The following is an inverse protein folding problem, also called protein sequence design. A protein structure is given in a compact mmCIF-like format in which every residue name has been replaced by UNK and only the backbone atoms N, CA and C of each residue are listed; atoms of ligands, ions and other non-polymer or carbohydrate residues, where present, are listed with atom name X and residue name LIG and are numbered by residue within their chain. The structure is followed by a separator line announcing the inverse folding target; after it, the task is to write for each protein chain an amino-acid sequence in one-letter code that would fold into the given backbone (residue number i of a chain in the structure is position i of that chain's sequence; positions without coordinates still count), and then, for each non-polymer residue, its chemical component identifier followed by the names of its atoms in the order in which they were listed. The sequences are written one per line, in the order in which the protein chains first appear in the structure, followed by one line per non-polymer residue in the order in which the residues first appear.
data_IF_964953092764
#
_entry.id   IF_964953092764
#
_cell.length_a   1.000
_cell.length_b   1.000
_cell.length_c   1.000
_cell.angle_alpha   90.00
_cell.angle_beta   90.00
_cell.angle_gamma   90.00
#
_symmetry.space_group_name_H-M   'P 1'
#
loop_
_entity.id
_entity.type
_entity.pdbx_description
1 polymer ?
#
# COMPACT_ATOMS: atom_id res chain seq x y z
N UNK A 1 23.79 -5.41 -2.83
CA UNK A 1 22.89 -4.23 -2.93
C UNK A 1 23.04 -4.13 -4.72
N UNK A 2 21.72 -3.37 -5.08
CA UNK A 2 21.13 -4.21 -6.80
C UNK A 2 20.09 -3.19 -6.86
N UNK A 3 20.01 -2.14 -8.09
CA UNK A 3 19.40 -0.95 -8.63
C UNK A 3 18.82 -1.91 -9.57
N UNK A 4 17.19 -1.58 -9.33
CA UNK A 4 16.26 -1.87 -9.51
C UNK A 4 14.84 -1.31 -9.66
N UNK A 5 14.08 -1.33 -10.80
CA UNK A 5 12.99 0.42 -10.79
C UNK A 5 12.63 0.81 -10.23
N UNK A 6 14.01 1.91 -10.13
CA UNK A 6 14.54 3.53 -9.19
C UNK A 6 13.95 3.07 -8.09
N UNK A 7 14.70 2.16 -7.29
CA UNK A 7 14.70 1.64 -6.19
C UNK A 7 16.40 1.23 -6.00
N UNK A 8 17.13 1.17 -4.81
CA UNK A 8 18.39 0.09 -3.94
C UNK A 8 17.41 -1.01 -3.40
N UNK A 9 18.01 -2.61 -3.84
CA UNK A 9 17.40 -3.33 -2.54
C UNK A 9 19.26 -3.76 -2.55
N UNK A 10 18.88 -4.41 -1.44
CA UNK A 10 19.82 -4.66 -0.25
C UNK A 10 19.44 -6.08 0.44
N UNK A 11 20.02 -7.28 0.50
CA UNK A 11 20.34 -8.04 1.21
C UNK A 11 20.92 -7.87 2.32
N UNK A 12 19.96 -8.58 4.01
CA UNK A 12 20.97 -7.92 5.31
C UNK A 12 20.35 -9.47 5.85
N UNK A 13 21.43 -10.40 5.85
CA UNK A 13 21.51 -11.76 6.59
C UNK A 13 22.74 -12.41 6.13
N UNK A 14 22.58 -13.65 6.81
CA UNK A 14 23.60 -14.46 6.89
C UNK A 14 23.91 -15.15 5.15
N UNK A 15 24.53 -15.66 4.91
CA UNK A 15 24.81 -16.47 3.67
C UNK A 15 24.51 -15.72 2.37
N UNK A 16 24.52 -16.65 1.42
CA UNK A 16 23.84 -16.09 -0.17
C UNK A 16 22.83 -15.72 -0.05
N UNK A 17 22.75 -13.94 -0.88
CA UNK A 17 21.16 -13.91 -0.81
C UNK A 17 20.34 -14.83 -1.67
N UNK A 18 18.65 -14.52 -1.43
CA UNK A 18 17.87 -15.23 -2.20
C UNK A 18 17.70 -14.63 -3.80
N UNK A 19 17.17 -15.58 -4.54
CA UNK A 19 16.93 -15.36 -5.62
C UNK A 19 16.23 -14.01 -5.89
N UNK A 20 17.05 -12.66 -6.76
CA UNK A 20 16.66 -11.77 -6.81
C UNK A 20 15.01 -11.58 -7.59
N UNK A 21 13.98 -10.99 -7.41
CA UNK A 21 12.71 -10.65 -7.64
C UNK A 21 12.73 -9.77 -8.44
N UNK A 22 11.60 -10.74 -9.67
CA UNK A 22 11.57 -9.70 -10.88
C UNK A 22 10.00 -9.45 -11.52
N UNK A 23 9.61 -7.96 -11.49
CA UNK A 23 8.45 -7.99 -11.72
C UNK A 23 8.02 -7.23 -12.80
N UNK A 24 8.14 -8.01 -14.18
CA UNK A 24 7.78 -7.66 -15.18
C UNK A 24 6.71 -6.74 -15.61
N UNK A 25 5.71 -6.82 -15.41
CA UNK A 25 4.78 -5.16 -15.59
C UNK A 25 5.44 -3.98 -15.25
N UNK A 26 6.40 -3.78 -14.72
CA UNK A 26 7.35 -2.58 -14.24
C UNK A 26 8.27 -2.52 -15.52
N UNK A 27 8.93 -3.85 -15.91
CA UNK A 27 9.72 -3.40 -17.22
C UNK A 27 9.80 -3.42 -18.64
N UNK A 28 8.08 -2.96 -18.72
CA UNK A 28 8.19 -2.22 -20.17
C UNK A 28 8.38 -0.90 -20.44
N UNK A 29 8.52 -0.59 -21.88
CA UNK A 29 9.29 0.30 -22.65
C UNK A 29 7.74 1.17 -22.73
N UNK A 30 7.07 0.56 -22.75
CA UNK A 30 5.49 1.82 -23.13
C UNK A 30 4.98 2.16 -21.68
N UNK A 31 5.62 2.72 -20.80
CA UNK A 31 5.74 2.71 -19.37
C UNK A 31 6.55 3.85 -18.75
N UNK A 32 6.10 4.83 -18.08
CA UNK A 32 7.27 5.24 -17.02
C UNK A 32 7.41 4.91 -15.72
N UNK A 33 8.23 5.39 -15.06
CA UNK A 33 8.18 4.43 -13.59
C UNK A 33 8.01 5.98 -12.49
N UNK A 34 6.86 6.14 -12.03
CA UNK A 34 6.65 7.45 -10.93
C UNK A 34 7.69 6.54 -9.75
N UNK A 35 8.48 6.94 -8.83
CA UNK A 35 8.89 6.65 -7.91
C UNK A 35 9.07 7.20 -6.85
N UNK A 36 8.64 6.69 -5.60
CA UNK A 36 8.23 7.85 -4.26
C UNK A 36 9.03 7.13 -3.14
N UNK A 37 9.41 7.48 -2.63
CA UNK A 37 9.97 7.43 -0.73
C UNK A 37 8.76 8.27 0.15
N UNK A 38 8.68 7.34 1.14
CA UNK A 38 7.52 8.09 2.08
C UNK A 38 7.81 7.47 3.71
N UNK A 39 8.32 9.07 4.33
CA UNK A 39 8.36 8.36 5.68
C UNK A 39 7.11 7.80 6.43
N UNK A 40 6.47 6.96 7.29
CA UNK A 40 5.55 7.13 8.27
C UNK A 40 5.61 6.91 9.51
N UNK A 41 4.70 7.79 10.34
CA UNK A 41 4.53 7.95 11.42
C UNK A 41 4.24 6.59 12.57
N UNK A 42 3.79 5.59 11.48
CA UNK A 42 2.87 4.56 12.30
C UNK A 42 4.02 2.84 12.41
N UNK A 43 4.09 1.92 12.95
CA UNK A 43 4.61 0.87 12.65
C UNK A 43 3.93 -0.11 11.80
N UNK A 44 5.32 -0.78 11.32
CA UNK A 44 4.98 -1.80 10.52
C UNK A 44 3.96 -2.60 10.17
N UNK A 45 3.72 -3.60 11.39
CA UNK A 45 2.54 -4.01 11.59
C UNK A 45 1.06 -3.50 11.61
N UNK A 46 1.02 -2.42 11.94
CA UNK A 46 -0.66 -1.75 11.97
C UNK A 46 -0.41 -1.51 10.63
N UNK A 47 0.26 -0.73 9.77
CA UNK A 47 0.30 -0.53 8.75
C UNK A 47 -0.06 -1.38 7.69
N UNK A 48 0.78 -3.01 7.53
CA UNK A 48 0.70 -4.27 6.72
C UNK A 48 -0.83 -4.55 6.85
N UNK A 49 -1.85 -4.26 8.28
CA UNK A 49 -3.21 -4.70 8.04
C UNK A 49 -4.16 -3.88 7.58
N UNK A 50 -3.51 -2.52 6.99
CA UNK A 50 -4.01 -1.84 6.09
C UNK A 50 -3.87 -2.47 4.57
N UNK A 51 -3.51 -3.08 4.45
CA UNK A 51 -2.78 -3.17 2.96
C UNK A 51 -4.12 -4.71 2.58
N UNK A 52 -4.58 -5.32 3.70
CA UNK A 52 -5.60 -6.39 3.84
C UNK A 52 -6.41 -6.04 4.10
N UNK A 53 -7.04 -4.75 4.35
CA UNK A 53 -8.60 -4.45 4.80
C UNK A 53 -9.11 -3.71 3.53
N UNK A 54 -10.30 -3.97 3.05
CA UNK A 54 -11.05 -3.41 2.02
C UNK A 54 -11.53 -2.06 2.67
N UNK A 55 -12.42 -2.48 4.01
CA UNK A 55 -13.69 -1.94 4.61
C UNK A 55 -13.21 -0.55 4.82
N UNK A 56 -12.25 -0.03 5.26
CA UNK A 56 -11.72 1.30 5.53
C UNK A 56 -12.29 2.20 4.72
N UNK A 57 -11.67 1.54 2.93
CA UNK A 57 -11.90 2.50 1.88
C UNK A 57 -13.21 3.32 1.85
N UNK A 58 -14.07 3.24 2.29
CA UNK A 58 -15.24 4.03 1.96
C UNK A 58 -15.78 4.80 3.37
N UNK A 59 -14.56 4.44 4.52
CA UNK A 59 -14.93 5.41 5.10
C UNK A 59 -13.48 6.31 5.69
N UNK A 60 -12.38 5.55 5.76
CA UNK A 60 -11.27 6.30 5.74
C UNK A 60 -11.04 7.61 4.33
N UNK A 61 -11.16 7.04 3.30
CA UNK A 61 -10.91 7.53 2.04
C UNK A 61 -12.29 8.62 1.02
N UNK A 62 -13.40 8.32 2.07
CA UNK A 62 -14.55 9.48 1.69
C UNK A 62 -14.14 10.42 1.16
N UNK A 63 -13.57 11.36 1.36
CA UNK A 63 -13.68 12.51 0.89
C UNK A 63 -12.43 12.80 0.07
N UNK A 64 -11.63 11.81 -0.05
CA UNK A 64 -10.28 11.99 -1.22
C UNK A 64 -11.98 11.55 -2.88
N UNK A 65 -12.17 10.47 -2.54
CA UNK A 65 -12.95 9.81 -3.38
C UNK A 65 -14.23 10.67 -3.92
N UNK A 66 -14.97 11.50 -2.87
CA UNK A 66 -15.76 12.35 -3.41
C UNK A 66 -15.07 13.69 -4.14
N UNK A 67 -13.85 14.00 -4.12
CA UNK A 67 -13.57 14.94 -4.80
C UNK A 67 -12.67 14.17 -6.34
N UNK A 68 -11.97 12.73 -6.34
CA UNK A 68 -11.88 12.52 -7.61
C UNK A 68 -12.91 11.74 -8.03
N UNK A 69 -14.85 11.94 -7.83
CA UNK A 69 -15.40 11.36 -8.49
C UNK A 69 -15.39 9.77 -8.50
N UNK A 70 -15.00 8.91 -7.71
CA UNK A 70 -14.54 7.99 -7.76
C UNK A 70 -15.88 7.14 -7.41
N UNK A 71 -16.56 6.42 -7.72
CA UNK A 71 -17.50 5.79 -7.69
C UNK A 71 -17.71 3.90 -7.85
N UNK A 72 -16.34 3.48 -7.79
CA UNK A 72 -16.28 2.19 -7.57
C UNK A 72 -16.57 1.31 -6.13
N UNK A 73 -16.21 1.95 -4.96
CA UNK A 73 -16.49 1.35 -3.77
C UNK A 73 -18.03 1.80 -3.08
N UNK A 74 -18.78 1.47 -3.70
CA UNK A 74 -20.12 1.44 -3.04
C UNK A 74 -20.32 0.09 -2.31
N UNK A 75 -21.27 0.57 -1.72
CA UNK A 75 -21.85 0.26 0.28
C UNK A 75 -20.21 -1.26 0.65
N UNK A 76 -21.10 -2.43 1.14
CA UNK A 76 -20.03 -3.45 2.07
C UNK A 76 -19.75 -4.17 1.03
N UNK A 77 -17.97 -4.13 1.13
CA UNK A 77 -18.03 -5.58 0.33
C UNK A 77 -18.10 -7.00 0.75
N UNK A 78 -18.18 -7.79 -0.15
CA UNK A 78 -17.49 -9.43 0.12
C UNK A 78 -16.04 -9.65 0.25
N UNK A 79 -15.47 -9.76 0.87
CA UNK A 79 -13.69 -9.89 1.31
C UNK A 79 -13.46 -11.54 1.02
N UNK A 80 -13.07 -12.25 0.44
CA UNK A 80 -12.50 -13.23 0.71
C UNK A 80 -11.38 -13.29 -0.06
N UNK A 81 -10.33 -14.16 0.72
CA UNK A 81 -8.59 -14.10 0.69
C UNK A 81 -8.28 -15.59 0.69
N UNK A 82 -7.14 -15.94 -0.15
CA UNK A 82 -6.50 -17.03 -0.10
C UNK A 82 -4.86 -17.14 -0.03
N UNK A 83 -3.55 -17.97 0.86
CA UNK A 83 -2.85 -17.90 0.52
C UNK A 83 -2.22 -18.08 -1.20
N UNK A 84 -1.57 -17.59 -1.36
CA UNK A 84 -0.72 -17.92 -2.97
C UNK A 84 0.44 -17.95 -2.63
N UNK A 85 1.85 -19.02 -3.77
CA UNK A 85 2.55 -18.60 -4.03
C UNK A 85 3.71 -17.55 -3.67
N UNK A 86 2.82 -16.60 -3.83
CA UNK A 86 3.86 -14.97 -3.24
C UNK A 86 3.39 -14.15 -1.95
N UNK A 87 2.17 -14.70 -1.58
CA UNK A 87 1.29 -14.10 -0.09
C UNK A 87 -0.04 -14.32 0.00
N UNK A 88 -0.41 -13.22 -0.21
CA UNK A 88 -2.13 -13.48 -0.48
C UNK A 88 -2.44 -12.94 -1.85
N UNK A 89 -3.52 -13.38 -1.77
CA UNK A 89 -4.36 -12.89 -2.98
C UNK A 89 -5.73 -12.81 -2.34
N UNK A 90 -6.12 -11.80 -2.93
CA UNK A 90 -7.55 -10.78 -2.08
C UNK A 90 -8.37 -10.80 -3.16
N UNK A 91 -9.94 -10.92 -3.22
CA UNK A 91 -10.94 -10.58 -3.82
C UNK A 91 -12.02 -9.72 -3.13
N UNK A 92 -12.51 -8.99 -3.38
CA UNK A 92 -13.00 -7.90 -3.38
C UNK A 92 -14.46 -7.71 -4.07
N UNK A 93 -15.68 -7.96 -3.45
CA UNK A 93 -16.55 -8.20 -4.66
C UNK A 93 -18.00 -7.26 -3.47
N UNK A 94 -18.60 -6.17 -4.74
CA UNK A 94 -18.97 -5.23 -3.94
C UNK A 94 -20.61 -5.26 -4.41
N UNK A 95 -21.42 -4.62 -4.05
CA UNK A 95 -23.26 -5.38 -4.00
C UNK A 95 -23.66 -4.61 -5.67
N UNK A 96 -23.10 -3.92 -6.23
CA UNK A 96 -23.56 -3.37 -7.50
C UNK A 96 -22.68 -4.57 -8.55
N UNK A 97 -22.03 -5.62 -8.88
CA UNK A 97 -21.61 -6.58 -9.26
C UNK A 97 -20.23 -6.32 -9.37
N UNK A 98 -19.40 -4.90 -9.34
CA UNK A 98 -18.23 -4.80 -9.22
C UNK A 98 -17.15 -6.06 -8.56
N UNK A 99 -16.16 -6.45 -9.33
CA UNK A 99 -15.21 -7.55 -8.54
C UNK A 99 -13.93 -6.60 -9.07
N UNK A 100 -12.80 -6.92 -7.28
CA UNK A 100 -11.20 -6.71 -7.74
C UNK A 100 -10.61 -7.67 -7.05
N UNK A 101 -9.66 -7.59 -7.74
CA UNK A 101 -8.34 -8.37 -7.08
C UNK A 101 -7.21 -7.82 -7.00
N UNK A 102 -6.37 -7.93 -5.58
CA UNK A 102 -5.46 -7.22 -4.91
C UNK A 102 -4.75 -8.21 -4.39
N UNK A 103 -3.51 -8.28 -4.68
CA UNK A 103 -2.19 -9.34 -4.29
C UNK A 103 -1.06 -8.33 -3.00
N UNK A 104 -0.99 -9.10 -1.85
CA UNK A 104 -0.15 -8.72 -0.47
C UNK A 104 1.22 -9.45 -0.55
N UNK A 105 2.39 -9.49 -1.26
CA UNK A 105 3.54 -10.21 -1.20
C UNK A 105 3.83 -10.27 -0.22
N UNK A 106 4.57 -11.43 0.50
CA UNK A 106 5.47 -11.83 1.54
C UNK A 106 6.75 -11.07 1.61
N UNK A 107 7.35 -10.55 2.67
CA UNK A 107 6.59 -10.14 3.86
C UNK A 107 5.77 -8.97 3.88
N UNK A 108 6.09 -8.36 2.88
CA UNK A 108 6.26 -6.71 2.74
C UNK A 108 5.30 -5.46 1.40
N UNK A 109 4.81 -6.07 0.98
CA UNK A 109 4.56 -5.52 -0.58
C UNK A 109 3.12 -5.37 -0.67
N UNK A 110 2.72 -4.42 -0.95
CA UNK A 110 1.15 -4.41 -1.32
C UNK A 110 1.49 -4.20 -3.07
N UNK A 111 0.43 -4.78 -3.71
CA UNK A 111 0.14 -4.69 -5.19
C UNK A 111 -1.03 -4.66 -5.76
N UNK A 112 -1.03 -3.26 -5.80
CA UNK A 112 -2.52 -2.67 -6.04
C UNK A 112 -2.73 -2.42 -7.59
N UNK A 113 -3.91 -1.78 -8.17
CA UNK A 113 -4.09 -0.73 -9.05
C UNK A 113 -4.45 0.16 -8.27
N UNK A 114 -3.70 1.28 -7.59
CA UNK A 114 -4.27 2.38 -7.55
C UNK A 114 -4.88 3.58 -7.78
N UNK A 115 -5.61 4.60 -7.16
CA UNK A 115 -5.66 5.97 -7.50
C UNK A 115 -4.60 6.83 -7.37
N UNK A 116 -4.81 7.81 -8.20
CA UNK A 116 -3.50 9.05 -8.26
C UNK A 116 -4.47 9.91 -8.28
N UNK A 117 -3.60 11.04 -7.53
CA UNK A 117 -4.38 12.26 -7.31
C UNK A 117 -3.83 12.85 -8.62
N UNK A 118 -4.41 12.74 -9.56
CA UNK A 118 -3.91 13.95 -11.13
C UNK A 118 -5.35 13.88 -11.64
N UNK A 119 -5.63 15.06 -12.70
CA UNK A 119 -6.38 15.34 -13.54
C UNK A 119 -6.44 14.23 -14.88
N UNK A 120 -5.49 13.46 -15.16
CA UNK A 120 -5.18 12.92 -16.94
C UNK A 120 -4.94 11.63 -16.47
N UNK A 121 -4.19 11.19 -14.91
CA UNK A 121 -4.10 9.38 -14.70
C UNK A 121 -4.70 9.55 -13.22
N UNK A 122 -5.59 8.58 -13.66
CA UNK A 122 -6.82 8.58 -12.26
C UNK A 122 -6.19 7.01 -11.81
N UNK A 123 -5.58 6.41 -12.29
CA UNK A 123 -5.24 5.12 -11.71
C UNK A 123 -3.56 4.46 -12.41
N UNK A 124 -3.31 3.98 -11.57
CA UNK A 124 -2.03 3.17 -12.13
C UNK A 124 -1.63 2.15 -11.41
N UNK A 125 -0.81 0.89 -11.82
CA UNK A 125 -0.74 -0.33 -11.29
C UNK A 125 0.51 -0.08 -10.14
N UNK A 126 0.68 0.23 -9.01
CA UNK A 126 1.79 0.17 -7.78
C UNK A 126 2.17 -0.95 -6.99
N UNK A 127 3.73 -1.20 -6.50
CA UNK A 127 3.96 -1.87 -5.85
C UNK A 127 4.60 -1.03 -5.00
N UNK A 128 3.86 -1.16 -3.20
CA UNK A 128 4.18 -0.62 -2.69
C UNK A 128 5.27 -1.28 -1.16
N UNK A 129 6.41 -1.37 -1.65
CA UNK A 129 7.21 -1.65 -0.13
C UNK A 129 7.54 -1.34 0.79
N UNK A 130 6.59 -2.09 2.11
CA UNK A 130 6.68 -1.38 3.24
C UNK A 130 8.50 -2.02 4.16
N UNK A 131 9.25 -0.80 4.21
CA UNK A 131 10.42 -1.26 4.81
C UNK A 131 10.49 -1.05 6.83
N UNK A 132 10.25 -1.81 7.33
CA UNK A 132 10.40 -1.49 8.92
C UNK A 132 11.83 -0.66 9.13
N UNK A 133 11.42 0.66 10.27
CA UNK A 133 12.82 1.34 10.39
C UNK A 133 13.42 1.09 11.59
N UNK A 134 12.46 1.27 12.19
CA UNK A 134 12.43 0.62 13.89
C UNK A 134 10.48 0.43 14.37
N UNK A 135 10.66 -0.19 15.63
CA UNK A 135 9.61 -0.34 16.05
C UNK A 135 8.34 0.38 16.26
N UNK A 136 8.67 1.96 16.16
CA UNK A 136 7.42 2.82 15.49
C UNK A 136 7.25 3.76 14.16
N UNK A 137 8.43 2.76 13.34
CA UNK A 137 8.24 4.09 12.23
C UNK A 137 8.51 2.77 11.06
N UNK A 138 8.22 2.92 9.74
CA UNK A 138 8.70 2.32 8.52
C UNK A 138 8.45 3.26 7.10
N UNK A 139 8.92 2.77 6.11
CA UNK A 139 9.21 3.75 4.89
C UNK A 139 8.12 2.72 4.12
N UNK A 140 7.55 3.87 2.74
CA UNK A 140 7.05 2.77 2.26
C UNK A 140 7.54 3.27 0.58
N UNK A 141 8.16 2.54 0.11
CA UNK A 141 8.57 2.64 -1.49
C UNK A 141 7.79 2.61 -2.52
N UNK A 142 7.26 3.08 -3.50
CA UNK A 142 6.36 3.16 -4.04
C UNK A 142 6.62 3.43 -6.03
N UNK A 143 6.52 2.06 -6.27
CA UNK A 143 7.18 2.06 -7.73
C UNK A 143 5.68 2.04 -8.68
N UNK A 144 5.49 3.24 -9.31
CA UNK A 144 3.82 3.05 -10.28
C UNK A 144 4.28 2.99 -11.55
N UNK A 145 3.53 2.31 -12.44
CA UNK A 145 3.29 2.56 -13.69
C UNK A 145 2.85 3.27 -14.39
N UNK A 146 3.25 4.43 -14.91
CA UNK A 146 1.75 5.40 -15.52
C UNK A 146 2.17 4.98 -16.85
N UNK A 147 1.32 4.96 -17.91
CA UNK A 147 0.97 5.31 -19.04
C UNK A 147 1.16 6.49 -20.34
N UNK A 148 2.60 6.84 -19.77
CA UNK A 148 3.47 8.13 -19.87
C UNK A 148 4.97 8.14 -20.50
N UNK A 149 5.13 8.31 -21.56
CA UNK A 149 6.58 8.05 -21.89
C UNK A 149 6.97 9.12 -22.12
N UNK A 150 8.60 8.89 -22.41
CA UNK A 150 9.51 10.24 -23.40
C UNK A 150 9.38 11.78 -22.54
N UNK A 151 9.25 12.47 -22.67
CA UNK A 151 9.14 13.51 -22.09
C UNK A 151 8.27 14.32 -21.65
N UNK A 152 7.13 13.59 -21.74
CA UNK A 152 5.75 13.98 -20.87
C UNK A 152 6.07 13.40 -19.90
N UNK A 153 6.63 11.86 -19.83
CA UNK A 153 6.65 11.00 -18.86
C UNK A 153 7.31 11.71 -18.03
N UNK A 154 8.57 12.08 -18.13
CA UNK A 154 9.83 12.55 -17.56
C UNK A 154 8.82 14.19 -17.07
N UNK A 155 8.56 15.07 -17.41
CA UNK A 155 8.16 16.22 -16.89
C UNK A 155 7.03 16.47 -15.87
N UNK A 156 6.18 15.13 -16.55
CA UNK A 156 4.94 14.55 -15.55
C UNK A 156 5.50 14.38 -13.96
N UNK A 157 6.62 13.21 -13.97
CA UNK A 157 7.34 12.81 -12.80
C UNK A 157 7.80 13.76 -11.73
N UNK A 158 8.51 14.57 -12.86
CA UNK A 158 9.27 15.78 -12.28
C UNK A 158 8.13 16.72 -11.24
N UNK A 159 7.52 17.06 -11.56
CA UNK A 159 6.43 17.88 -11.54
C UNK A 159 6.13 17.03 -9.94
N UNK A 160 5.59 16.12 -10.45
CA UNK A 160 4.78 15.37 -8.89
C UNK A 160 6.12 14.88 -7.95
N UNK A 161 7.40 15.13 -7.92
CA UNK A 161 8.30 14.38 -7.35
C UNK A 161 8.34 15.89 -6.14
N UNK A 162 8.16 17.43 -6.98
CA UNK A 162 8.27 18.57 -6.24
C UNK A 162 7.15 18.71 -5.60
N UNK A 163 5.97 18.11 -5.85
CA UNK A 163 4.51 18.52 -4.79
C UNK A 163 4.57 17.35 -4.04
N UNK A 164 5.03 16.13 -3.87
CA UNK A 164 5.25 15.40 -3.16
C UNK A 164 6.44 15.33 -1.74
N UNK A 165 7.01 16.14 -2.45
CA UNK A 165 8.54 16.78 -1.32
C UNK A 165 8.28 18.00 -0.58
N UNK A 166 7.09 18.45 -0.78
CA UNK A 166 6.31 19.79 -0.32
C UNK A 166 5.38 18.87 0.98
N UNK A 167 4.17 17.95 0.19
CA UNK A 167 3.59 17.84 0.86
C UNK A 167 4.38 16.33 2.47
N UNK A 168 5.25 16.03 1.95
CA UNK A 168 5.55 14.80 2.71
C UNK A 168 6.14 16.16 3.96
N UNK A 169 7.20 17.33 4.09
CA UNK A 169 7.34 17.78 5.31
C UNK A 169 6.53 18.35 5.78
N UNK A 170 5.44 19.12 5.45
CA UNK A 170 3.83 18.86 6.11
C UNK A 170 3.53 17.70 6.82
N UNK A 171 2.63 16.74 6.64
CA UNK A 171 1.90 15.64 6.38
C UNK A 171 2.28 15.37 8.08
N UNK A 172 3.39 15.08 9.43
CA UNK A 172 3.32 14.94 10.04
C UNK A 172 2.58 15.55 11.22
N UNK A 173 3.27 16.87 10.82
CA UNK A 173 2.25 18.11 11.57
C UNK A 173 0.57 18.44 11.30
N UNK A 174 0.52 17.68 10.34
CA UNK A 174 -0.88 17.98 9.86
C UNK A 174 -1.92 16.82 10.53
N UNK A 175 -0.88 15.54 10.89
CA UNK A 175 -1.42 14.22 11.47
C UNK A 175 -1.76 14.42 12.76
N UNK A 176 -0.51 15.13 13.26
CA UNK A 176 -0.54 15.48 14.78
C UNK A 176 -1.18 16.47 15.30
N UNK A 177 -1.52 17.72 14.49
CA UNK A 177 -3.25 18.76 14.57
C UNK A 177 -4.12 18.44 14.55
N UNK A 178 -4.68 17.45 13.59
CA UNK A 178 -5.69 16.94 13.44
C UNK A 178 -5.82 15.48 14.65
N UNK A 179 -5.25 14.29 14.97
CA UNK A 179 -5.34 14.31 16.07
C UNK A 179 -5.25 14.91 17.68
N UNK A 180 -4.75 15.86 17.68
CA UNK A 180 -4.88 16.82 19.05
C UNK A 180 -6.02 17.39 18.91
N UNK A 181 -7.13 17.52 18.11
CA UNK A 181 -8.40 18.35 17.55
C UNK A 181 -8.14 19.74 17.24
N UNK A 182 -6.74 20.26 16.81
CA UNK A 182 -6.85 21.84 16.22
C UNK A 182 -6.79 21.99 14.97
N UNK A 183 -6.87 21.13 13.90
CA UNK A 183 -7.13 20.78 12.85
C UNK A 183 -8.26 19.82 12.66
N UNK A 184 -9.46 20.61 11.52
CA UNK A 184 -9.90 19.18 10.90
C UNK A 184 -9.40 18.52 9.73
N UNK A 185 -9.51 17.26 9.56
CA UNK A 185 -9.27 16.30 8.26
C UNK A 185 -10.14 17.37 7.30
N UNK A 186 -11.07 18.00 7.54
CA UNK A 186 -12.26 18.94 6.48
C UNK A 186 -11.40 19.91 5.60
N UNK A 187 -10.54 20.12 6.76
CA UNK A 187 -9.61 21.92 6.04
C UNK A 187 -8.59 21.57 5.27
N UNK A 188 -8.34 20.76 5.23
CA UNK A 188 -6.91 20.17 4.27
C UNK A 188 -7.46 19.90 2.90
N UNK A 189 -6.95 20.77 2.00
CA UNK A 189 -7.15 20.04 0.35
C UNK A 189 -7.37 18.94 0.00
N UNK A 190 -8.48 18.28 -0.38
CA UNK A 190 -8.83 17.01 -0.73
C UNK A 190 -8.10 16.67 -1.72
N UNK A 191 -7.08 17.36 -2.70
CA UNK A 191 -6.96 17.26 -4.12
C UNK A 191 -5.30 17.20 -3.69
N UNK A 192 -4.68 17.11 -2.79
CA UNK A 192 -3.56 17.40 -2.00
C UNK A 192 -2.60 15.94 -2.54
N UNK A 193 -2.02 15.83 -2.88
CA UNK A 193 -1.28 15.05 -3.90
C UNK A 193 -1.02 13.50 -3.34
N UNK A 194 -0.70 13.68 -1.86
CA UNK A 194 -0.59 12.23 -0.95
C UNK A 194 -1.81 12.61 0.01
N UNK A 195 -3.09 13.13 0.00
CA UNK A 195 -4.10 13.15 1.06
C UNK A 195 -4.99 11.78 1.11
N UNK A 196 -4.73 11.00 0.32
CA UNK A 196 -5.02 9.34 0.15
C UNK A 196 -4.11 8.66 2.03
N UNK A 197 -2.23 9.63 1.15
CA UNK A 197 -1.71 8.91 2.85
C UNK A 197 -2.08 9.73 3.93
N UNK A 198 -2.49 11.06 3.75
CA UNK A 198 -2.49 11.64 4.61
C UNK A 198 -4.23 10.95 5.83
N UNK A 199 -4.99 10.90 4.83
CA UNK A 199 -6.44 9.84 5.48
C UNK A 199 -5.48 8.64 6.54
N UNK A 200 -5.16 8.23 5.29
CA UNK A 200 -4.56 6.79 6.13
C UNK A 200 -3.86 7.01 7.54
N UNK A 201 -2.62 7.73 7.10
CA UNK A 201 -1.95 7.95 8.33
C UNK A 201 -2.80 8.67 9.91
N UNK A 202 -3.34 9.35 9.38
CA UNK A 202 -4.36 9.80 10.56
C UNK A 202 -4.99 8.45 11.46
N UNK A 203 -5.81 7.97 10.55
CA UNK A 203 -6.86 6.64 10.88
C UNK A 203 -5.52 5.79 11.90
N UNK A 204 -4.26 5.66 11.17
CA UNK A 204 -3.45 4.39 12.01
C UNK A 204 -2.25 4.96 12.98
N UNK A 205 -1.95 6.69 12.91
CA UNK A 205 -1.18 6.87 13.72
C UNK A 205 -2.08 7.02 15.45
N UNK A 206 -3.79 7.19 14.82
CA UNK A 206 -4.77 7.19 16.19
C UNK A 206 -4.71 5.91 16.86
N UNK A 207 -4.36 4.79 16.33
CA UNK A 207 -4.12 3.37 16.64
C UNK A 207 -3.02 3.57 17.70
N UNK A 208 -2.44 4.02 18.07
CA UNK A 208 -0.72 4.72 18.61
C UNK A 208 -0.17 3.70 17.62
N UNK A 209 1.22 4.57 18.27
CA UNK A 209 2.78 3.96 18.08
C UNK A 209 2.97 2.08 17.66
N UNK A 210 2.43 1.70 18.70
CA UNK A 210 2.14 0.74 18.74
C UNK A 210 0.98 -0.23 19.24
N UNK A 211 -0.02 -0.41 18.85
CA UNK A 211 -1.26 -0.90 18.69
C UNK A 211 -1.50 -1.63 19.77
N UNK A 212 -2.38 -1.93 20.81
CA UNK A 212 -3.09 -3.08 22.04
C UNK A 212 -3.79 -3.30 21.14
N UNK A 213 -3.43 -4.94 21.05
CA UNK A 213 -4.12 -5.54 20.01
C UNK A 213 -5.02 -6.33 20.95
N UNK A 214 -5.30 -6.71 22.36
CA UNK A 214 -5.96 -7.45 23.00
C UNK A 214 -7.35 -7.48 23.40
N UNK A 215 -8.00 -6.39 22.56
CA UNK A 215 -9.65 -6.05 22.43
C UNK A 215 -9.33 -5.77 20.76
N UNK A 216 -9.13 -6.44 20.51
CA UNK A 216 -9.59 -6.18 18.99
C UNK A 216 -10.50 -7.92 18.76
N UNK A 217 -11.68 -7.05 18.06
CA UNK A 217 -12.56 -8.38 17.52
C UNK A 217 -12.84 -8.57 16.15
N UNK A 218 -12.12 -9.09 15.30
CA UNK A 218 -11.94 -9.34 14.01
C UNK A 218 -13.19 -9.62 13.70
N UNK A 219 -14.37 -9.03 12.26
CA UNK A 219 -15.71 -9.43 11.80
C UNK A 219 -15.15 -10.11 10.78
N UNK A 220 -15.88 -10.48 9.58
CA UNK A 220 -15.91 -11.17 8.30
C UNK A 220 -15.04 -10.25 7.46
N UNK A 221 -15.45 -8.59 7.25
CA UNK A 221 -14.09 -7.89 6.45
C UNK A 221 -12.96 -8.23 6.75
N UNK A 222 -12.11 -8.50 7.89
CA UNK A 222 -11.21 -8.88 8.61
C UNK A 222 -10.37 -10.12 7.65
N UNK A 223 -11.10 -10.73 6.98
CA UNK A 223 -9.90 -12.64 6.47
C UNK A 223 -8.67 -12.34 6.03
N UNK A 224 -8.51 -10.78 5.78
CA UNK A 224 -7.21 -10.91 4.92
C UNK A 224 -6.36 -10.21 5.67
N UNK A 225 -6.36 -9.53 6.81
CA UNK A 225 -6.11 -9.43 8.59
C UNK A 225 -5.55 -10.80 8.46
N UNK A 226 -6.65 -11.17 9.14
CA UNK A 226 -6.56 -12.52 9.88
C UNK A 226 -5.86 -13.78 9.44
N UNK A 227 -5.49 -14.07 7.62
CA UNK A 227 -4.83 -14.96 7.28
C UNK A 227 -3.13 -14.08 7.53
N UNK A 228 -3.09 -12.63 7.05
CA UNK A 228 -1.85 -12.54 7.26
C UNK A 228 -1.20 -12.17 8.12
N UNK A 229 -1.95 -12.37 9.87
CA UNK A 229 -1.59 -12.25 10.92
C UNK A 229 -1.21 -14.06 11.16
N UNK A 230 -2.15 -15.07 10.50
CA UNK A 230 -2.02 -16.45 10.55
C UNK A 230 -0.72 -17.15 9.88
N UNK A 231 -0.28 -16.47 8.76
CA UNK A 231 0.68 -16.55 8.41
C UNK A 231 2.52 -16.05 8.91
N UNK A 232 2.17 -14.57 9.24
CA UNK A 232 2.88 -14.00 10.37
C UNK A 232 3.50 -15.30 11.30
N UNK A 233 2.93 -15.55 12.11
CA UNK A 233 2.90 -16.38 13.60
C UNK A 233 3.34 -17.55 12.90
N UNK A 234 2.75 -18.14 12.14
CA UNK A 234 3.30 -19.54 11.08
C UNK A 234 4.99 -19.46 10.78
N UNK A 235 5.25 -18.32 9.73
CA UNK A 235 6.35 -18.16 9.68
C UNK A 235 7.56 -17.81 10.92
N UNK A 236 6.85 -16.87 11.56
CA UNK A 236 7.54 -16.95 12.72
C UNK A 236 7.96 -17.54 13.85
N UNK A 237 7.37 -18.74 13.99
CA UNK A 237 7.44 -19.92 14.55
C UNK A 237 8.43 -21.07 14.34
N UNK A 238 8.32 -20.97 12.31
CA UNK A 238 9.47 -22.24 12.13
C UNK A 238 10.24 -21.28 11.93
N UNK A 239 11.18 -19.91 11.90
CA UNK A 239 12.24 -19.49 12.16
C UNK A 239 12.58 -19.47 13.26
N UNK A 240 12.31 -18.99 14.10
CA UNK A 240 12.48 -19.31 15.77
C UNK A 240 12.96 -20.88 16.07
N UNK A 241 11.90 -21.88 15.58
CA UNK A 241 11.99 -22.85 15.32
C UNK A 241 13.48 -23.77 14.41
N UNK A 242 13.82 -22.90 13.65
CA UNK A 242 14.68 -23.13 13.05
C UNK A 242 14.62 -24.57 11.86
N UNK A 243 12.68 -24.21 11.55
CA UNK A 243 12.07 -24.98 10.77
C UNK A 243 12.27 -24.47 9.48
N UNK A 244 11.69 -25.02 8.21
CA UNK A 244 11.76 -24.36 6.76
C UNK A 244 10.72 -23.30 6.88
N UNK A 245 10.43 -22.27 6.00
CA UNK A 245 9.60 -20.92 5.64
C UNK A 245 9.30 -21.09 4.76
N UNK A 246 7.92 -20.69 4.31
CA UNK A 246 7.65 -20.90 2.95
C UNK A 246 8.33 -20.01 1.95
N UNK A 247 8.85 -20.33 0.79
CA UNK A 247 10.00 -20.09 -0.30
C UNK A 247 8.36 -18.52 -0.95
N UNK A 248 8.92 -17.67 -0.74
CA UNK A 248 7.88 -16.36 -1.28
C UNK A 248 8.00 -16.68 -3.07
N UNK A 249 7.13 -16.66 -4.15
CA UNK A 249 7.56 -16.36 -5.72
C UNK A 249 6.71 -15.43 -6.36
N UNK A 250 6.70 -14.24 -6.39
CA UNK A 250 5.70 -13.84 -7.48
C UNK A 250 5.73 -14.19 -9.17
N UNK A 251 4.07 -14.47 -9.34
CA UNK A 251 4.56 -14.89 -10.61
C UNK A 251 3.19 -14.06 -11.47
N UNK A 252 4.00 -13.60 -12.87
CA UNK A 252 3.55 -12.65 -14.18
C UNK A 252 2.53 -11.95 -14.13
N UNK A 253 1.36 -13.44 -14.13
CA UNK A 253 -0.12 -13.47 -14.01
C UNK A 253 -1.11 -13.23 -12.60
N UNK A 254 0.39 -12.82 -11.94
CA UNK A 254 -0.49 -11.93 -10.61
C UNK A 254 -0.51 -10.23 -11.20
N UNK A 255 -1.85 -10.18 -11.64
CA UNK A 255 -1.87 -8.72 -11.59
C UNK A 255 -3.52 -8.19 -11.12
N UNK A 256 -3.08 -7.59 -10.24
CA UNK A 256 -4.43 -6.29 -9.99
C UNK A 256 -5.39 -6.15 -11.02
N UNK A 257 -6.91 -6.63 -10.75
CA UNK A 257 -7.53 -5.58 -11.32
C UNK A 257 -8.69 -4.86 -10.80
N UNK A 258 -8.84 -3.93 -11.68
CA UNK A 258 -10.14 -2.99 -11.52
C UNK A 258 -10.88 -2.85 -12.78
N UNK A 259 -12.16 -2.65 -12.08
CA UNK A 259 -13.16 -2.00 -13.10
C UNK A 259 -12.89 -1.13 -13.93
N UNK A 260 -13.16 -0.93 -14.92
CA UNK A 260 -13.39 0.42 -15.62
C UNK A 260 -14.66 1.24 -15.61
N UNK A 261 -14.57 2.52 -15.36
CA UNK A 261 -15.25 3.07 -14.49
C UNK A 261 -16.43 3.42 -15.73
#
# INVERSE_FOLDING_TARGET
MKEYIGLIFAYVGEGEPPPFPRYPILESTEISLDVAGLRRICNYFNNIDNSLDNAHVRFVHRRHRDAAQDRVVLGDPIISVEESEWGIKRYVKYPDGKDLTFFFGMPNINFINGQVVDPAIKRADVLVFKVPVDDENHIHFEVRAIALTGERGRAWIEERRKLRAKAERDRPELVRAILAGKLRLSDVDPNRIDFVMLEDEVAQTGQGAIAVRSNEHLGRSDRGVFLLRKIWERELRNLAGGRPIKQWSYQPDMVPTYPEA
#
